data_IF_341111767537
#
_entry.id   IF_341111767537
#
_cell.length_a   1.000
_cell.length_b   1.000
_cell.length_c   1.000
_cell.angle_alpha   90.00
_cell.angle_beta   90.00
_cell.angle_gamma   90.00
#
_symmetry.space_group_name_H-M   'P 1'
#
loop_
_entity.id
_entity.type
_entity.pdbx_description
1 polymer ?
#
# COMPACT_ATOMS: atom_id res chain seq x y z
N UNK A 1 -1.84 22.26 3.34
CA UNK A 1 -3.02 20.28 3.28
C UNK A 1 -2.27 19.48 2.88
N UNK A 2 -1.50 19.47 1.83
CA UNK A 2 -0.68 18.40 0.97
C UNK A 2 0.23 17.37 1.95
N UNK A 3 0.94 18.45 3.11
CA UNK A 3 2.18 17.76 4.53
C UNK A 3 1.06 17.24 5.22
N UNK A 4 -0.16 17.72 5.44
CA UNK A 4 -0.68 16.39 6.52
C UNK A 4 -1.26 15.70 5.87
N UNK A 5 -1.64 15.82 4.65
CA UNK A 5 -2.45 14.26 3.64
C UNK A 5 -1.29 13.33 3.43
N UNK A 6 -0.10 13.83 3.07
CA UNK A 6 1.14 12.33 3.31
C UNK A 6 1.27 12.13 4.44
N UNK A 7 1.18 12.80 5.81
CA UNK A 7 1.60 12.43 6.85
C UNK A 7 0.59 11.70 7.42
N UNK A 8 -0.71 11.80 7.49
CA UNK A 8 -1.69 10.48 7.77
C UNK A 8 -1.84 9.56 6.73
N UNK A 9 -1.33 9.35 5.64
CA UNK A 9 -0.95 8.69 4.51
C UNK A 9 -0.01 7.25 5.29
N UNK A 10 1.59 7.95 5.19
CA UNK A 10 2.30 7.53 5.91
C UNK A 10 2.14 7.08 7.33
N UNK A 11 1.28 7.21 7.99
CA UNK A 11 1.25 6.78 9.20
C UNK A 11 -0.21 5.18 8.79
N UNK A 12 -1.05 5.24 8.24
CA UNK A 12 -1.55 4.54 7.90
C UNK A 12 -0.66 3.42 7.07
N UNK A 13 -0.23 3.54 6.35
CA UNK A 13 1.03 2.74 6.03
C UNK A 13 2.22 1.96 6.97
N UNK A 14 2.25 2.72 8.15
CA UNK A 14 3.18 2.46 8.77
C UNK A 14 2.40 1.41 10.00
N UNK A 15 1.33 1.73 10.21
CA UNK A 15 -0.05 1.02 11.38
C UNK A 15 0.33 -0.54 10.50
N UNK A 16 -0.28 -0.50 9.07
CA UNK A 16 -0.28 -1.82 8.42
C UNK A 16 0.67 -2.58 8.64
N UNK A 17 2.11 -1.88 7.97
CA UNK A 17 3.38 -2.32 8.02
C UNK A 17 3.62 -3.08 8.98
N UNK A 18 3.44 -2.76 10.24
CA UNK A 18 3.53 -3.28 11.42
C UNK A 18 2.95 -4.53 11.83
N UNK A 19 1.32 -4.49 11.70
CA UNK A 19 0.61 -5.53 11.84
C UNK A 19 0.99 -6.29 11.12
N UNK A 20 1.86 -6.55 9.64
CA UNK A 20 2.61 -7.66 8.82
C UNK A 20 4.23 -7.47 9.66
N UNK A 21 4.55 -6.89 9.95
CA UNK A 21 5.72 -6.94 10.88
C UNK A 21 5.76 -8.15 12.09
N UNK A 22 4.72 -8.01 13.12
CA UNK A 22 4.80 -8.51 14.09
C UNK A 22 4.20 -10.01 13.60
N UNK A 23 3.74 -10.53 12.71
CA UNK A 23 4.08 -11.80 12.75
C UNK A 23 5.78 -12.44 12.33
N UNK A 24 6.24 -12.05 11.79
CA UNK A 24 7.56 -11.78 11.73
C UNK A 24 8.71 -12.34 12.49
N UNK A 25 9.35 -13.46 12.36
CA UNK A 25 10.16 -14.28 13.64
C UNK A 25 11.67 -14.12 12.97
N UNK A 26 11.98 -13.47 12.19
CA UNK A 26 13.55 -13.72 11.86
C UNK A 26 13.45 -12.57 10.53
N UNK A 27 14.38 -11.80 10.96
CA UNK A 27 15.14 -10.28 10.27
C UNK A 27 16.28 -10.77 9.39
N UNK A 28 16.23 -11.14 7.96
CA UNK A 28 17.20 -11.35 7.20
C UNK A 28 17.51 -10.19 6.23
N UNK A 29 18.95 -10.50 5.52
CA UNK A 29 18.89 -9.27 4.94
C UNK A 29 18.05 -9.27 3.62
N UNK A 30 17.36 -10.39 2.84
CA UNK A 30 16.70 -10.19 2.32
C UNK A 30 15.59 -9.43 2.72
N UNK A 31 14.61 -9.65 3.75
CA UNK A 31 13.59 -8.63 4.44
C UNK A 31 14.35 -7.32 4.54
N UNK A 32 14.93 -6.83 4.72
CA UNK A 32 16.05 -5.34 4.95
C UNK A 32 15.84 -4.73 3.64
N UNK A 33 16.17 -5.57 2.44
CA UNK A 33 15.84 -5.23 1.22
C UNK A 33 14.71 -4.99 0.90
N UNK A 34 13.78 -5.55 1.14
CA UNK A 34 12.35 -5.59 0.79
C UNK A 34 11.79 -4.23 1.93
N UNK A 35 12.22 -4.07 3.15
CA UNK A 35 11.60 -2.73 3.62
C UNK A 35 12.16 -1.67 3.16
N UNK A 36 13.77 -1.46 2.22
CA UNK A 36 13.79 -0.44 1.96
C UNK A 36 13.50 -0.09 0.56
N UNK A 37 12.94 -1.28 -0.33
CA UNK A 37 12.11 -0.94 -1.20
C UNK A 37 10.49 -0.10 -0.77
N UNK A 38 10.03 -0.74 0.06
CA UNK A 38 8.75 0.35 0.53
C UNK A 38 9.68 1.40 0.98
N UNK A 39 10.76 1.95 1.66
CA UNK A 39 10.91 2.98 2.38
C UNK A 39 10.88 4.16 0.88
N UNK A 40 11.40 3.55 -0.06
CA UNK A 40 11.67 4.26 -1.51
C UNK A 40 10.53 4.73 -1.65
N UNK A 41 9.74 3.96 -2.05
CA UNK A 41 8.33 4.63 -2.27
C UNK A 41 7.55 5.65 -1.13
N UNK A 42 8.03 5.36 0.09
CA UNK A 42 6.97 6.45 1.02
C UNK A 42 7.78 7.54 1.24
N UNK A 43 9.08 7.83 1.16
CA UNK A 43 9.78 9.17 1.00
C UNK A 43 9.39 9.98 -0.34
N UNK A 44 8.83 9.54 -1.53
CA UNK A 44 8.30 9.96 -2.75
C UNK A 44 7.08 10.55 -2.04
N UNK A 45 6.00 9.93 -1.46
CA UNK A 45 4.88 10.55 -0.84
C UNK A 45 4.53 11.97 -0.92
N UNK A 46 5.69 12.61 -0.11
CA UNK A 46 5.08 13.98 -0.33
C UNK A 46 5.69 14.78 -1.35
N UNK A 47 6.33 14.12 -2.25
CA UNK A 47 6.63 14.80 -3.37
C UNK A 47 5.25 14.55 -3.96
N UNK A 48 4.93 13.54 -4.30
CA UNK A 48 4.23 13.21 -5.11
C UNK A 48 2.42 14.05 -4.87
N UNK A 49 2.23 14.12 -3.12
CA UNK A 49 1.08 14.44 -3.09
C UNK A 49 0.84 16.03 -2.92
N UNK A 50 2.38 16.74 -3.18
CA UNK A 50 2.31 18.08 -3.57
C UNK A 50 2.20 18.35 -4.97
N UNK A 51 3.18 17.38 -5.65
CA UNK A 51 2.63 17.32 -7.40
C UNK A 51 0.78 17.78 -7.81
N UNK A 52 0.11 16.25 -7.42
CA UNK A 52 -1.53 16.12 -7.37
C UNK A 52 -2.24 18.03 -6.53
N UNK A 53 -1.56 18.42 -6.03
CA UNK A 53 -2.02 19.20 -5.35
C UNK A 53 -2.01 20.58 -5.47
N UNK A 54 -0.82 20.56 -7.15
CA UNK A 54 -0.61 22.02 -7.45
C UNK A 54 -1.00 21.75 -8.56
N UNK A 55 -1.56 20.49 -9.33
CA UNK A 55 -1.93 20.49 -11.04
C UNK A 55 -3.13 19.88 -10.75
N UNK A 56 -4.11 19.21 -9.80
CA UNK A 56 -4.94 18.90 -9.93
C UNK A 56 -6.48 20.12 -9.96
N UNK A 57 -6.02 21.77 -9.58
CA UNK A 57 -6.63 22.81 -10.00
C UNK A 57 -6.34 23.43 -11.24
N UNK A 58 -5.14 22.94 -12.12
CA UNK A 58 -4.64 23.60 -13.40
C UNK A 58 -5.60 23.10 -14.60
N UNK A 59 -5.73 21.59 -14.07
CA UNK A 59 -7.13 20.84 -15.45
C UNK A 59 -5.95 20.49 -16.31
N UNK A 60 -6.85 19.38 -17.26
CA UNK A 60 -6.04 19.10 -18.38
C UNK A 60 -4.28 17.98 -18.13
N UNK A 61 -3.94 17.55 -19.36
CA UNK A 61 -3.16 16.76 -19.38
C UNK A 61 -2.16 16.39 -18.11
N UNK A 62 -2.22 17.63 -17.60
CA UNK A 62 -1.20 18.03 -16.45
C UNK A 62 -1.42 17.11 -15.22
N UNK A 63 -2.55 17.36 -14.96
CA UNK A 63 -3.45 16.64 -14.05
C UNK A 63 -3.72 15.27 -14.02
N UNK A 64 -3.49 14.71 -15.44
CA UNK A 64 -3.40 13.06 -15.48
C UNK A 64 -1.94 12.64 -15.45
N UNK A 65 -1.19 13.48 -15.88
CA UNK A 65 0.71 13.22 -15.25
C UNK A 65 0.50 12.99 -14.03
N UNK A 66 0.11 14.26 -13.19
CA UNK A 66 0.68 14.35 -11.90
C UNK A 66 -0.45 13.45 -10.82
N UNK A 67 -1.83 13.09 -11.24
CA UNK A 67 -2.10 11.64 -10.85
C UNK A 67 -1.91 10.20 -10.86
N UNK A 68 -1.13 10.53 -12.25
CA UNK A 68 -0.81 9.02 -12.59
C UNK A 68 0.77 8.64 -11.81
N UNK A 69 1.41 9.81 -11.58
CA UNK A 69 2.24 9.55 -10.59
C UNK A 69 2.10 9.04 -9.76
N UNK A 70 1.29 9.85 -8.80
CA UNK A 70 0.57 9.50 -7.38
C UNK A 70 -0.08 8.06 -7.39
N UNK A 71 -0.85 7.64 -7.97
CA UNK A 71 -0.89 6.53 -8.47
C UNK A 71 0.05 5.55 -8.53
N UNK A 72 1.07 5.80 -9.20
CA UNK A 72 2.43 4.99 -9.27
C UNK A 72 3.23 4.85 -8.19
N UNK A 73 3.29 5.53 -7.19
CA UNK A 73 3.87 5.52 -5.93
C UNK A 73 2.97 4.62 -4.83
N UNK A 74 1.78 4.39 -4.85
CA UNK A 74 1.14 3.42 -4.17
C UNK A 74 0.91 2.14 -5.02
N UNK A 75 0.89 2.19 -6.05
CA UNK A 75 1.34 1.12 -7.03
C UNK A 75 2.55 0.36 -6.52
N UNK A 76 3.98 1.28 -6.88
CA UNK A 76 4.99 0.16 -6.10
C UNK A 76 4.86 0.14 -4.54
N UNK A 77 4.38 0.57 -3.62
CA UNK A 77 4.09 0.34 -2.06
C UNK A 77 3.63 -0.91 -1.96
N UNK A 78 2.35 -1.19 -3.08
CA UNK A 78 1.54 -2.52 -2.71
C UNK A 78 2.30 -3.39 -3.32
N UNK A 79 3.23 -3.45 -4.30
CA UNK A 79 4.18 -4.16 -4.80
C UNK A 79 5.49 -4.88 -3.33
N UNK A 80 5.66 -3.48 -2.87
CA UNK A 80 6.93 -3.53 -1.99
C UNK A 80 6.19 -4.67 -0.71
N UNK A 81 4.90 -4.23 -0.51
CA UNK A 81 4.28 -5.26 0.65
C UNK A 81 3.99 -6.58 0.16
N UNK A 82 3.46 -6.97 -1.07
CA UNK A 82 3.32 -7.83 -1.67
C UNK A 82 4.93 -9.20 -1.58
N UNK A 83 5.58 -8.64 -2.14
CA UNK A 83 6.67 -9.00 -1.63
C UNK A 83 7.55 -9.33 -0.27
N UNK A 84 6.77 -8.52 0.76
CA UNK A 84 7.16 -8.65 2.02
C UNK A 84 6.25 -9.81 2.35
N UNK A 85 4.94 -9.69 2.22
CA UNK A 85 4.32 -11.00 2.59
C UNK A 85 4.35 -12.02 2.08
N UNK A 86 4.71 -12.43 0.28
CA UNK A 86 5.80 -13.41 -0.30
C UNK A 86 6.65 -13.59 0.45
N UNK A 87 7.41 -13.23 0.86
CA UNK A 87 8.54 -13.74 1.74
C UNK A 87 7.90 -14.08 3.12
N UNK A 88 7.07 -13.50 3.97
CA UNK A 88 6.91 -13.78 5.09
C UNK A 88 6.17 -15.65 4.97
N UNK A 89 5.71 -16.29 3.85
CA UNK A 89 5.67 -17.31 3.91
C UNK A 89 6.38 -18.32 3.61
N UNK A 90 7.77 -17.80 3.68
CA UNK A 90 8.44 -19.02 3.65
C UNK A 90 8.48 -20.07 4.93
N UNK A 91 8.97 -20.94 4.77
CA UNK A 91 9.30 -21.62 6.06
C UNK A 91 10.18 -21.16 7.26
N UNK A 92 10.07 -21.11 8.59
CA UNK A 92 10.41 -20.61 9.53
C UNK A 92 10.47 -19.05 9.81
N UNK A 93 9.85 -18.65 8.86
CA UNK A 93 9.64 -16.68 8.82
C UNK A 93 8.92 -15.95 10.00
N UNK A 94 7.85 -16.96 10.20
CA UNK A 94 6.73 -16.31 10.44
C UNK A 94 6.12 -16.93 11.78
N UNK A 95 5.57 -16.00 13.08
CA UNK A 95 5.45 -16.92 14.46
C UNK A 95 4.07 -17.70 14.16
N UNK A 96 3.17 -17.45 13.32
CA UNK A 96 2.24 -18.18 13.38
C UNK A 96 2.08 -18.36 11.52
N UNK A 97 2.66 -19.23 11.32
CA UNK A 97 2.75 -19.92 9.34
C UNK A 97 1.89 -19.85 9.05
N UNK A 98 0.87 -19.51 7.76
CA UNK A 98 -0.30 -19.81 7.38
C UNK A 98 -0.31 -20.96 6.79
N UNK A 99 -1.44 -21.76 7.31
CA UNK A 99 -1.48 -23.21 5.95
C UNK A 99 -1.08 -23.12 4.95
N UNK A 100 -0.73 -24.16 3.96
CA UNK A 100 -0.65 -24.44 2.62
C UNK A 100 -1.68 -23.94 1.68
N UNK A 101 -3.12 -24.59 2.07
CA UNK A 101 -3.96 -24.62 1.61
C UNK A 101 -4.68 -23.31 1.73
N UNK A 102 -4.46 -22.42 2.59
CA UNK A 102 -5.08 -21.14 2.89
C UNK A 102 -4.02 -20.32 2.09
N UNK A 103 -2.91 -20.32 1.70
CA UNK A 103 -1.97 -19.27 0.62
C UNK A 103 -2.64 -18.98 -0.29
N UNK A 104 -3.35 -19.46 -1.27
CA UNK A 104 -3.95 -18.96 -2.30
C UNK A 104 -4.91 -17.76 -1.91
N UNK A 105 -5.71 -18.26 -0.97
CA UNK A 105 -6.41 -17.21 -0.17
C UNK A 105 -6.10 -16.14 0.26
N UNK A 106 -5.11 -16.29 0.84
CA UNK A 106 -3.87 -15.18 1.93
C UNK A 106 -3.36 -14.10 0.24
N UNK A 107 -3.14 -15.11 -0.54
CA UNK A 107 -2.17 -14.05 -1.75
C UNK A 107 -3.89 -13.33 -2.80
N UNK A 108 -4.77 -13.92 -2.62
CA UNK A 108 -5.76 -13.63 -3.53
C UNK A 108 -6.74 -12.34 -2.36
N UNK A 109 -6.18 -12.30 -0.99
CA UNK A 109 -6.48 -11.05 -0.29
C UNK A 109 -5.80 -9.85 -0.17
N UNK A 110 -4.10 -10.00 -0.39
CA UNK A 110 -3.32 -9.19 -0.55
C UNK A 110 -3.15 -8.75 -1.85
N UNK A 111 -3.60 -9.58 -2.83
CA UNK A 111 -3.92 -9.55 -4.27
C UNK A 111 -4.50 -8.50 -4.58
N UNK A 112 -5.92 -8.02 -3.89
CA UNK A 112 -7.19 -7.38 -3.90
C UNK A 112 -6.41 -5.50 -3.85
N UNK A 113 -5.18 -5.30 -2.70
CA UNK A 113 -4.64 -3.84 -2.84
C UNK A 113 -4.08 -3.68 -3.88
N UNK A 114 -3.24 -4.36 -4.87
CA UNK A 114 -2.95 -4.79 -5.83
C UNK A 114 -3.71 -4.29 -7.15
N UNK A 115 -4.38 -4.69 -7.31
CA UNK A 115 -5.55 -4.76 -8.41
C UNK A 115 -6.41 -3.25 -8.12
N UNK A 116 -6.77 -2.92 -7.02
CA UNK A 116 -7.18 -1.40 -6.68
C UNK A 116 -6.53 -0.32 -6.79
N UNK A 117 -5.00 -0.33 -7.14
CA UNK A 117 -4.26 0.45 -6.93
C UNK A 117 -4.29 0.45 -8.64
N UNK A 118 -3.64 -1.11 -8.99
CA UNK A 118 -3.52 -0.97 -10.43
C UNK A 118 -5.12 -0.27 -11.32
N UNK A 119 -6.53 -0.53 -10.89
CA UNK A 119 -7.26 0.66 -11.45
C UNK A 119 -7.25 1.81 -11.03
N UNK A 120 -6.43 2.52 -9.89
CA UNK A 120 -6.44 3.94 -9.81
C UNK A 120 -5.78 4.54 -10.53
N UNK A 121 -4.55 3.55 -11.27
CA UNK A 121 -3.59 4.30 -12.35
C UNK A 121 -3.89 4.20 -13.35
N UNK A 122 -5.02 3.04 -13.98
CA UNK A 122 -5.38 3.03 -14.97
C UNK A 122 -6.76 4.33 -15.19
N UNK A 123 -7.29 4.68 -14.56
CA UNK A 123 -8.54 5.58 -13.85
C UNK A 123 -8.01 6.75 -13.72
N UNK A 124 -6.84 6.99 -13.65
CA UNK A 124 -5.55 8.42 -13.56
C UNK A 124 -5.46 9.17 -15.13
N UNK A 125 -5.39 8.43 -15.86
CA UNK A 125 -5.09 8.50 -17.60
C UNK A 125 -6.54 9.41 -18.12
N UNK A 126 -7.42 8.75 -17.41
CA UNK A 126 -8.61 9.33 -17.91
C UNK A 126 -9.43 10.44 -17.45
N UNK A 127 -9.26 10.20 -15.96
CA UNK A 127 -10.60 11.19 -14.66
C UNK A 127 -9.62 11.44 -13.65
N UNK A 128 -8.51 11.93 -13.28
CA UNK A 128 -7.73 12.43 -12.08
C UNK A 128 -8.56 12.09 -10.75
N UNK A 129 -10.13 13.08 -11.30
CA UNK A 129 -10.59 13.24 -9.66
C UNK A 129 -11.17 11.89 -9.12
N UNK A 130 -11.68 11.57 -10.33
CA UNK A 130 -12.02 9.75 -9.87
C UNK A 130 -11.00 8.77 -9.54
N UNK A 131 -9.68 8.92 -10.12
CA UNK A 131 -8.85 7.90 -9.19
C UNK A 131 -8.29 8.84 -8.05
N UNK A 132 -7.94 9.80 -7.83
CA UNK A 132 -8.27 10.74 -6.57
C UNK A 132 -8.88 9.95 -5.26
N UNK A 133 -10.56 9.89 -5.47
CA UNK A 133 -11.76 9.53 -5.08
C UNK A 133 -11.27 7.97 -4.46
N UNK A 134 -10.86 7.17 -5.75
CA UNK A 134 -10.50 5.99 -5.28
C UNK A 134 -9.41 6.07 -4.43
N UNK A 135 -8.68 6.50 -4.49
CA UNK A 135 -7.00 6.12 -3.51
C UNK A 135 -7.56 6.93 -2.84
N UNK A 136 -8.35 7.98 -1.57
CA UNK A 136 -8.81 8.62 -0.58
C UNK A 136 -9.99 7.46 -0.13
N UNK A 137 -10.68 6.98 -0.76
CA UNK A 137 -11.58 5.87 -0.22
C UNK A 137 -10.84 4.34 0.37
N UNK A 138 -9.71 4.31 -0.42
CA UNK A 138 -8.93 3.36 0.20
C UNK A 138 -8.20 3.75 1.58
N UNK A 139 -7.67 4.97 1.65
CA UNK A 139 -7.19 5.50 2.83
C UNK A 139 -8.01 5.20 4.24
N UNK A 140 -9.35 6.03 3.31
CA UNK A 140 -10.58 5.89 4.67
C UNK A 140 -10.58 4.47 5.08
N UNK A 141 -11.05 3.55 4.30
CA UNK A 141 -10.95 2.41 4.20
C UNK A 141 -9.96 1.62 5.79
N UNK A 142 -8.77 1.63 4.78
CA UNK A 142 -7.69 1.62 5.74
C UNK A 142 -7.31 1.65 7.42
N UNK A 143 -7.96 3.43 7.41
CA UNK A 143 -8.11 4.23 8.76
C UNK A 143 -9.13 3.85 9.26
N UNK A 144 -10.27 3.09 9.42
CA UNK A 144 -11.48 2.35 9.79
C UNK A 144 -11.65 1.19 10.07
N UNK A 145 -10.97 0.60 8.99
CA UNK A 145 -10.37 -1.38 9.07
C UNK A 145 -9.33 -1.03 10.01
N UNK A 146 -9.25 -0.82 10.85
CA UNK A 146 -7.82 -1.83 11.87
C UNK A 146 -8.01 -3.31 11.28
N UNK A 147 -7.03 -3.71 10.08
CA UNK A 147 -6.85 -4.90 10.40
C UNK A 147 -5.81 -5.41 11.75
N UNK A 148 -6.61 -5.99 12.60
CA UNK A 148 -5.74 -6.97 12.90
C UNK A 148 -6.58 -8.01 13.67
N UNK A 149 -7.19 -8.73 13.19
CA UNK A 149 -8.26 -9.88 13.60
C UNK A 149 -8.23 -11.64 13.02
N UNK A 150 -6.92 -12.10 12.11
CA UNK A 150 -6.94 -13.06 11.51
C UNK A 150 -6.63 -14.46 12.55
N UNK A 151 -6.07 -14.09 13.57
CA UNK A 151 -5.78 -14.73 14.73
C UNK A 151 -6.39 -14.34 15.78
N UNK A 152 -8.03 -13.74 15.91
CA UNK A 152 -8.67 -13.47 16.74
C UNK A 152 -9.91 -14.59 16.52
N UNK A 153 -10.20 -15.27 17.28
CA UNK A 153 -11.21 -16.29 16.89
C UNK A 153 -10.85 -17.83 15.77
N UNK A 154 -9.57 -18.71 16.40
CA UNK A 154 -10.16 -19.77 16.68
C UNK A 154 -10.83 -19.80 18.06
N UNK A 155 -11.95 -19.34 18.63
CA UNK A 155 -12.27 -19.66 19.49
C UNK A 155 -13.64 -20.17 18.45
#
# INVERSE_FOLDING_TARGET
MAYLISFFTIGIIWVNHHALMTNIRVVDRTLLFLNLLLLLFVVVIPFATATIAEYLTSGGSDAHIAMALYALVFEGMSLAFCFIFGWSLGEGRSHRPVPRERRGRAWLQFGVGLLVYLVATGVAFVNAPAALAIIGLVAVYYMVDPRPAAVRRAD
#
